data_IF_294613189327
#
_entry.id   IF_294613189327
#
_cell.length_a   1.000
_cell.length_b   1.000
_cell.length_c   1.000
_cell.angle_alpha   90.00
_cell.angle_beta   90.00
_cell.angle_gamma   90.00
#
_symmetry.space_group_name_H-M   'P 1'
#
loop_
_entity.id
_entity.type
_entity.pdbx_description
1 polymer ?
#
# COMPACT_ATOMS: atom_id res chain seq x y z
N UNK A 1 2.25 -18.46 -15.04
CA UNK A 1 1.30 -17.32 -14.96
C UNK A 1 1.06 -16.38 -14.09
N UNK A 2 1.63 -15.59 -14.67
CA UNK A 2 2.49 -14.08 -13.89
C UNK A 2 0.72 -13.37 -13.14
N UNK A 3 1.19 -13.01 -12.15
CA UNK A 3 0.04 -12.24 -11.29
C UNK A 3 0.88 -11.39 -10.47
N UNK A 4 0.00 -9.79 -10.69
CA UNK A 4 0.85 -9.13 -9.75
C UNK A 4 0.17 -8.30 -8.59
N UNK A 5 1.04 -8.25 -7.37
CA UNK A 5 -0.02 -7.18 -6.54
C UNK A 5 0.41 -6.11 -6.10
N UNK A 6 -0.77 -5.61 -5.74
CA UNK A 6 -0.58 -3.80 -5.48
C UNK A 6 -0.76 -3.68 -4.23
N UNK A 7 0.49 -3.08 -3.26
CA UNK A 7 -0.01 -3.39 -1.93
C UNK A 7 -0.08 -1.65 -2.02
N UNK A 8 -1.13 -0.43 -1.80
CA UNK A 8 -0.71 0.97 -1.02
C UNK A 8 -0.81 1.38 0.27
N UNK A 9 -0.65 2.55 0.51
CA UNK A 9 -0.69 2.78 2.21
C UNK A 9 -1.32 4.34 2.17
N UNK A 10 -2.04 4.76 2.57
CA UNK A 10 -3.42 6.07 2.05
C UNK A 10 -3.42 6.60 3.74
N UNK A 11 -2.38 7.77 4.26
CA UNK A 11 -2.31 8.72 5.28
C UNK A 11 -3.81 9.16 5.42
N UNK A 12 -4.57 8.68 6.29
CA UNK A 12 -6.01 8.97 6.55
C UNK A 12 -6.00 10.47 6.62
N UNK A 13 -5.30 11.21 7.32
CA UNK A 13 -4.98 12.64 7.64
C UNK A 13 -5.09 13.62 6.74
N UNK A 14 -4.23 13.00 5.64
CA UNK A 14 -4.12 13.65 4.35
C UNK A 14 -5.20 13.46 3.45
N UNK A 15 -5.37 12.44 4.00
CA UNK A 15 -7.06 12.12 2.98
C UNK A 15 -8.52 12.89 3.28
N UNK A 16 -8.68 12.78 4.71
CA UNK A 16 -9.69 13.80 5.12
C UNK A 16 -9.51 15.31 5.12
N UNK A 17 -7.75 15.85 4.49
CA UNK A 17 -8.39 17.59 4.55
C UNK A 17 -8.07 17.34 2.85
N UNK A 18 -7.56 16.75 2.12
CA UNK A 18 -7.47 17.26 0.97
C UNK A 18 -8.72 16.12 -0.27
N UNK A 19 -8.84 15.33 0.26
CA UNK A 19 -10.63 14.63 -0.16
C UNK A 19 -11.67 15.64 -0.21
N UNK A 20 -12.40 15.69 -1.31
CA UNK A 20 -13.52 16.81 -1.75
C UNK A 20 -14.53 17.00 -0.60
N UNK A 21 -14.86 16.27 -0.03
CA UNK A 21 -15.62 15.64 0.49
C UNK A 21 -15.43 15.08 2.36
N UNK A 22 -16.56 15.77 3.09
CA UNK A 22 -16.41 14.58 4.51
C UNK A 22 -16.32 13.12 4.77
N UNK A 23 -16.76 12.36 3.41
CA UNK A 23 -16.98 10.98 3.21
C UNK A 23 -15.35 10.42 2.33
N UNK A 24 -14.60 11.03 3.19
CA UNK A 24 -13.08 10.67 2.40
C UNK A 24 -12.88 9.02 2.47
N UNK A 25 -13.89 8.41 3.00
CA UNK A 25 -13.85 6.77 2.81
C UNK A 25 -14.07 6.28 1.16
N UNK A 26 -15.07 7.53 0.97
CA UNK A 26 -15.11 7.03 -0.81
C UNK A 26 -14.00 7.13 -2.15
N UNK A 27 -13.09 7.68 -0.98
CA UNK A 27 -11.40 7.61 -2.00
C UNK A 27 -11.10 6.45 -2.02
N UNK A 28 -11.26 5.70 -1.11
CA UNK A 28 -10.90 3.91 -1.33
C UNK A 28 -11.80 3.36 -2.25
N UNK A 29 -13.39 3.40 -2.25
CA UNK A 29 -14.34 3.03 -3.26
C UNK A 29 -13.66 3.44 -4.69
N UNK A 30 -13.44 4.64 -4.70
CA UNK A 30 -13.12 5.48 -5.93
C UNK A 30 -11.54 4.72 -6.67
N UNK A 31 -10.50 4.83 -5.95
CA UNK A 31 -9.56 3.99 -6.30
C UNK A 31 -9.84 2.47 -6.59
N UNK A 32 -10.52 1.94 -6.00
CA UNK A 32 -10.97 0.36 -6.16
C UNK A 32 -11.56 0.13 -7.45
N UNK A 33 -12.45 1.12 -8.10
CA UNK A 33 -13.23 1.23 -8.89
C UNK A 33 -11.80 1.22 -10.41
N UNK A 34 -11.75 1.68 -10.09
CA UNK A 34 -10.18 2.50 -11.33
C UNK A 34 -9.56 0.65 -11.20
N UNK A 35 -9.08 0.40 -10.08
CA UNK A 35 -8.23 -0.76 -10.26
C UNK A 35 -8.77 -2.11 -10.45
N UNK A 36 -10.13 -1.84 -10.26
CA UNK A 36 -10.88 -3.06 -10.87
C UNK A 36 -11.42 -3.20 -12.27
N UNK A 37 -11.27 -1.92 -13.14
CA UNK A 37 -10.71 -1.88 -14.49
C UNK A 37 -9.98 -2.36 -15.29
N UNK A 38 -8.83 -2.59 -14.45
CA UNK A 38 -7.46 -2.85 -14.42
C UNK A 38 -7.41 -4.38 -14.03
N UNK A 39 -8.52 -4.87 -13.85
CA UNK A 39 -8.13 -6.28 -13.28
C UNK A 39 -7.75 -6.83 -12.29
N UNK A 40 -7.44 -5.87 -11.07
CA UNK A 40 -7.33 -6.40 -9.81
C UNK A 40 -8.10 -6.20 -8.82
N UNK A 41 -8.54 -7.13 -8.28
CA UNK A 41 -9.42 -7.67 -7.22
C UNK A 41 -9.02 -6.67 -6.07
N UNK A 42 -9.72 -6.14 -5.28
CA UNK A 42 -9.71 -6.32 -3.54
C UNK A 42 -9.27 -7.45 -3.18
N UNK A 43 -8.43 -8.03 -2.29
CA UNK A 43 -9.01 -8.81 -1.33
C UNK A 43 -9.08 -8.18 0.15
N UNK A 44 -8.22 -7.49 0.40
CA UNK A 44 -8.43 -6.65 1.62
C UNK A 44 -7.57 -5.68 1.73
N UNK A 45 -8.66 -4.44 2.13
CA UNK A 45 -8.54 -3.30 2.43
C UNK A 45 -7.75 -2.18 1.43
N UNK A 46 -5.89 -2.00 1.13
CA UNK A 46 -5.44 -1.85 0.23
C UNK A 46 -4.26 -2.48 -0.41
N UNK A 47 -5.22 -3.80 -0.34
CA UNK A 47 -4.35 -4.80 -1.03
C UNK A 47 -4.80 -5.40 -2.08
N UNK A 48 -4.38 -5.00 -3.36
CA UNK A 48 -5.07 -6.06 -4.52
C UNK A 48 -4.31 -6.53 -5.68
N UNK A 49 -5.06 -7.68 -6.08
CA UNK A 49 -4.44 -8.98 -6.66
C UNK A 49 -5.05 -8.85 -7.84
N UNK A 50 -3.90 -8.58 -9.17
CA UNK A 50 -4.48 -9.11 -10.71
C UNK A 50 -4.95 -10.29 -10.94
N UNK A 51 -5.84 -10.35 -11.87
CA UNK A 51 -5.99 -11.71 -12.88
C UNK A 51 -4.96 -12.18 -13.10
N UNK A 52 -4.73 -13.55 -13.57
CA UNK A 52 -4.06 -14.37 -14.09
C UNK A 52 -3.58 -13.15 -15.81
N UNK A 53 -1.99 -13.44 -15.99
CA UNK A 53 -1.40 -12.27 -17.40
C UNK A 53 -1.44 -10.90 -17.11
N UNK A 54 -1.83 -10.45 -16.11
CA UNK A 54 -1.51 -8.76 -15.65
C UNK A 54 -0.35 -8.72 -14.92
N UNK A 55 0.55 -8.48 -15.76
CA UNK A 55 2.05 -7.60 -15.41
C UNK A 55 1.94 -6.87 -14.50
N UNK A 56 3.20 -6.39 -14.00
CA UNK A 56 3.90 -4.90 -12.93
C UNK A 56 3.13 -3.85 -14.08
N UNK A 57 3.58 -3.55 -15.42
CA UNK A 57 3.62 -2.80 -16.00
C UNK A 57 1.74 -1.86 -16.30
N UNK A 58 0.96 -3.34 -16.08
CA UNK A 58 -0.37 -2.80 -16.12
C UNK A 58 -0.91 -2.65 -14.54
N UNK A 59 -0.08 -2.86 -13.52
CA UNK A 59 -0.33 -2.10 -12.13
C UNK A 59 0.16 -0.68 -12.26
N UNK A 60 1.32 -0.09 -12.95
CA UNK A 60 1.55 1.14 -13.27
C UNK A 60 0.88 1.55 -14.32
N UNK A 61 0.07 1.32 -14.78
CA UNK A 61 -0.59 2.31 -15.59
C UNK A 61 -2.30 2.28 -14.90
N UNK A 62 -2.43 1.23 -14.17
CA UNK A 62 -3.65 1.88 -13.21
C UNK A 62 -3.50 2.53 -11.96
N UNK A 63 -1.82 2.98 -11.60
CA UNK A 63 -1.94 4.02 -10.57
C UNK A 63 -1.76 4.87 -10.83
N UNK A 64 -1.28 5.15 -12.41
CA UNK A 64 -1.20 6.28 -13.40
C UNK A 64 -2.47 7.13 -13.80
N UNK A 65 -3.12 5.76 -13.64
CA UNK A 65 -4.68 5.87 -14.02
C UNK A 65 -5.45 6.76 -13.01
N UNK A 66 -5.52 6.27 -11.36
CA UNK A 66 -5.88 6.92 -10.42
C UNK A 66 -5.16 8.14 -10.20
N UNK A 67 -3.79 8.31 -10.37
CA UNK A 67 -2.99 9.45 -9.83
C UNK A 67 -3.37 11.04 -10.85
N UNK A 68 -3.88 10.47 -12.16
CA UNK A 68 -4.20 11.38 -13.29
C UNK A 68 -5.91 11.60 -12.67
N UNK A 69 -6.66 10.83 -12.34
CA UNK A 69 -8.08 11.23 -12.11
C UNK A 69 -8.08 12.16 -10.63
N UNK A 70 -7.53 11.38 -9.87
CA UNK A 70 -7.37 11.62 -8.09
C UNK A 70 -6.24 12.34 -8.01
N UNK A 71 -5.88 13.94 -7.75
CA UNK A 71 -5.44 14.69 -7.26
C UNK A 71 -4.71 14.83 -5.93
N UNK A 72 -5.95 14.36 -5.40
CA UNK A 72 -5.61 14.09 -3.67
C UNK A 72 -4.64 12.68 -3.88
N UNK A 73 -4.70 11.64 -4.71
CA UNK A 73 -4.11 10.62 -4.19
C UNK A 73 -2.59 10.60 -4.52
N UNK A 74 -1.71 11.35 -4.87
CA UNK A 74 -0.42 11.98 -5.01
C UNK A 74 0.28 12.16 -3.60
N UNK A 75 -0.75 13.03 -2.90
CA UNK A 75 -0.68 13.63 -1.79
C UNK A 75 -0.99 12.81 -0.80
N UNK A 76 -2.06 11.59 -0.41
CA UNK A 76 -2.50 11.13 0.68
C UNK A 76 -1.70 9.77 0.83
N UNK A 77 -1.03 9.37 -0.75
CA UNK A 77 0.17 7.88 -0.66
C UNK A 77 1.03 7.75 -0.17
N UNK A 78 1.49 7.26 0.98
CA UNK A 78 2.23 7.24 1.97
C UNK A 78 3.02 5.99 1.39
N UNK A 79 3.35 5.02 0.97
CA UNK A 79 3.57 3.91 0.21
C UNK A 79 3.26 3.13 -0.85
N UNK A 80 3.72 2.74 -2.09
CA UNK A 80 3.18 1.60 -2.99
C UNK A 80 4.28 0.98 -3.27
N UNK A 81 3.75 -0.43 -2.96
CA UNK A 81 4.71 -1.53 -3.10
C UNK A 81 4.01 -2.39 -4.23
N UNK A 82 4.60 -2.88 -5.33
CA UNK A 82 4.01 -3.83 -6.44
C UNK A 82 4.97 -5.08 -6.18
N UNK A 83 4.57 -6.62 -6.48
CA UNK A 83 4.81 -7.42 -6.02
C UNK A 83 4.43 -8.42 -7.44
N UNK A 84 5.26 -9.25 -7.91
CA UNK A 84 5.03 -10.21 -9.26
C UNK A 84 4.95 -11.61 -8.03
N UNK A 85 3.96 -11.72 -8.37
CA UNK A 85 3.66 -13.53 -8.21
C UNK A 85 3.88 -14.70 -9.22
N UNK A 86 5.14 -15.59 -9.66
CA UNK A 86 5.18 -16.61 -10.21
C UNK A 86 4.12 -17.79 -9.72
N UNK A 87 4.49 -18.66 -10.95
CA UNK A 87 2.98 -20.25 -10.87
C UNK A 87 3.26 -20.59 -9.49
N UNK A 88 4.50 -20.45 -8.93
CA UNK A 88 4.74 -21.24 -7.79
C UNK A 88 4.42 -20.95 -6.86
N UNK A 89 3.47 -20.20 -6.37
CA UNK A 89 2.97 -19.63 -5.15
C UNK A 89 1.14 -19.99 -5.38
N UNK A 90 1.00 -20.88 -4.33
CA UNK A 90 -0.13 -21.64 -4.25
C UNK A 90 -1.11 -20.57 -3.26
N UNK A 91 -2.37 -20.80 -3.42
CA UNK A 91 -3.52 -19.89 -2.49
C UNK A 91 -2.75 -19.06 -1.29
N UNK A 92 -2.39 -20.00 -0.41
CA UNK A 92 -1.79 -20.08 1.23
C UNK A 92 -1.19 -19.11 0.94
N UNK A 93 -0.15 -19.01 0.01
CA UNK A 93 0.40 -17.53 -0.03
C UNK A 93 0.16 -16.25 -0.70
N UNK A 94 -1.26 -15.93 -0.82
CA UNK A 94 -1.88 -15.13 -0.33
C UNK A 94 -1.85 -14.70 0.84
N UNK A 95 -2.64 -15.46 1.69
CA UNK A 95 -2.12 -15.52 2.90
C UNK A 95 -1.03 -14.97 3.49
N UNK A 96 0.27 -16.12 3.64
CA UNK A 96 1.25 -15.81 4.34
C UNK A 96 1.95 -15.20 3.44
N UNK A 97 1.88 -14.40 2.53
CA UNK A 97 2.40 -13.49 1.24
C UNK A 97 2.15 -12.29 1.59
N UNK A 98 0.81 -11.84 1.97
CA UNK A 98 -0.07 -10.83 2.94
C UNK A 98 0.85 -10.49 4.31
N UNK A 99 0.83 -11.67 4.89
CA UNK A 99 1.69 -11.93 6.48
C UNK A 99 3.16 -11.97 6.19
N UNK A 100 3.49 -12.26 5.57
CA UNK A 100 5.19 -12.05 4.95
C UNK A 100 5.78 -10.79 4.87
N UNK A 101 4.76 -9.68 3.72
CA UNK A 101 5.16 -8.10 3.76
C UNK A 101 5.02 -7.79 4.31
N UNK A 102 3.72 -8.07 5.66
CA UNK A 102 3.31 -7.55 6.75
C UNK A 102 4.65 -7.73 7.70
N UNK A 103 5.59 -8.71 7.82
CA UNK A 103 6.07 -9.18 8.60
C UNK A 103 7.91 -8.44 7.75
N UNK A 104 7.70 -8.67 6.75
CA UNK A 104 9.15 -8.23 6.28
C UNK A 104 9.08 -6.33 6.43
N UNK A 105 7.79 -5.46 6.41
CA UNK A 105 8.01 -4.24 6.46
C UNK A 105 7.95 -4.15 7.53
N UNK A 106 7.63 -4.92 9.17
CA UNK A 106 7.45 -4.69 10.50
C UNK A 106 9.16 -4.62 10.54
N UNK A 107 9.80 -6.00 10.34
CA UNK A 107 11.21 -6.10 10.46
C UNK A 107 12.02 -4.77 9.82
N UNK A 108 11.76 -4.16 8.44
CA UNK A 108 11.96 -3.24 8.15
C UNK A 108 12.21 -1.79 8.95
N UNK A 109 10.96 -1.44 9.24
CA UNK A 109 10.14 -0.55 11.05
C UNK A 109 11.47 -0.97 11.90
N UNK A 110 11.79 -1.84 12.09
CA UNK A 110 12.71 -2.56 13.87
C UNK A 110 13.82 -2.22 13.17
N UNK A 111 14.27 -2.04 11.56
CA UNK A 111 16.11 -1.88 12.16
C UNK A 111 16.08 -0.40 11.47
N UNK A 112 15.10 0.21 11.19
CA UNK A 112 15.14 1.99 11.63
C UNK A 112 15.05 2.38 12.87
N UNK A 113 14.47 1.58 13.65
CA UNK A 113 14.47 2.03 15.10
C UNK A 113 15.57 1.35 15.40
N UNK A 114 16.50 0.73 14.91
CA UNK A 114 17.73 0.49 15.58
C UNK A 114 18.62 0.90 14.70
N UNK A 115 18.94 1.84 13.78
CA UNK A 115 18.91 2.84 13.19
C UNK A 115 19.05 4.10 14.22
N UNK A 116 17.73 4.39 14.32
CA UNK A 116 17.53 5.50 15.36
C UNK A 116 18.31 5.66 16.35
N UNK A 117 17.96 4.29 17.19
CA UNK A 117 19.06 4.57 18.40
C UNK A 117 20.50 4.28 18.34
N UNK A 118 20.87 3.85 17.53
CA UNK A 118 22.61 3.68 17.21
C UNK A 118 22.73 5.35 16.67
N UNK A 119 21.91 6.35 16.19
CA UNK A 119 22.37 7.88 15.72
C UNK A 119 22.11 8.46 17.29
N UNK A 120 21.57 7.82 18.45
CA UNK A 120 22.03 8.80 19.44
C UNK A 120 20.18 9.14 19.71
N UNK A 121 19.22 8.66 19.45
CA UNK A 121 18.14 8.91 19.93
C UNK A 121 17.08 8.34 20.89
N UNK A 122 16.68 9.38 21.57
CA UNK A 122 15.68 8.38 22.62
C UNK A 122 14.47 7.98 22.29
N UNK A 123 14.33 6.45 22.79
CA UNK A 123 13.49 6.13 22.47
C UNK A 123 12.06 6.37 22.44
N UNK A 124 11.45 7.50 22.99
CA UNK A 124 10.56 8.14 23.17
C UNK A 124 10.14 9.40 21.83
N UNK A 125 11.54 9.74 21.32
CA UNK A 125 11.25 10.35 20.00
C UNK A 125 11.03 9.15 18.79
N UNK A 126 11.93 7.88 18.98
CA UNK A 126 11.45 7.00 18.26
C UNK A 126 10.51 6.26 17.96
N UNK A 127 9.15 6.21 18.99
CA UNK A 127 8.35 5.89 19.20
C UNK A 127 7.30 7.26 18.44
N UNK A 128 7.24 8.28 18.74
CA UNK A 128 6.48 9.38 18.08
C UNK A 128 6.86 9.26 16.90
N UNK A 129 8.52 8.77 16.22
CA UNK A 129 8.42 9.48 14.29
C UNK A 129 8.11 7.74 14.42
N UNK A 130 7.63 6.69 15.19
CA UNK A 130 7.34 5.70 14.70
C UNK A 130 5.62 5.60 14.24
N UNK A 131 5.28 6.05 15.52
CA UNK A 131 3.88 6.25 15.18
C UNK A 131 3.17 7.47 14.48
N UNK A 132 4.02 8.09 14.08
CA UNK A 132 3.40 8.92 12.64
C UNK A 132 3.85 8.73 11.57
N UNK A 133 3.94 7.45 11.81
CA UNK A 133 4.32 6.62 10.38
C UNK A 133 3.04 5.36 10.14
N UNK A 134 2.87 4.65 11.15
CA UNK A 134 2.10 3.48 12.22
C UNK A 134 0.76 3.93 12.10
N UNK A 135 0.28 5.48 12.50
CA UNK A 135 -1.48 6.01 12.15
C UNK A 135 -1.80 6.60 10.86
N UNK A 136 -0.46 6.73 10.02
CA UNK A 136 -1.16 6.81 8.21
C UNK A 136 -1.52 5.51 7.53
#
# INVERSE_FOLDING_TARGET
MDRCLIVFDLDTKLLEQHYHNSSWRNGYADIQRVLYRHRFNNIQGTVYLSERGVRQAHGTLALQEVTIRFQWFDKCVSNVQFYDLSDDFNAQFIIDGVTQAREAFERRIGMLRHQLLDAGLTSEKIEEIMANRSSL
#
